data_IF_388440826102
#
_entry.id   IF_388440826102
#
_cell.length_a   1.000
_cell.length_b   1.000
_cell.length_c   1.000
_cell.angle_alpha   90.00
_cell.angle_beta   90.00
_cell.angle_gamma   90.00
#
_symmetry.space_group_name_H-M   'P 1'
#
loop_
_entity.id
_entity.type
_entity.pdbx_description
1 polymer ?
#
# COMPACT_ATOMS: atom_id res chain seq x y z
N UNK A 1 21.34 1.61 -17.40
CA UNK A 1 20.13 0.88 -16.58
C UNK A 1 19.94 0.13 -15.68
N UNK A 2 20.65 -1.18 -15.97
CA UNK A 2 21.00 -2.01 -14.82
C UNK A 2 22.02 -1.84 -13.45
N UNK A 3 22.74 -0.99 -13.64
CA UNK A 3 24.16 -0.76 -12.79
C UNK A 3 23.77 0.59 -11.85
N UNK A 4 22.70 1.21 -12.76
CA UNK A 4 22.10 2.37 -11.59
C UNK A 4 21.31 2.08 -10.52
N UNK A 5 20.39 1.32 -11.14
CA UNK A 5 18.94 0.73 -10.60
C UNK A 5 19.74 -0.61 -9.26
N UNK A 6 21.46 -0.97 -9.12
CA UNK A 6 21.60 -1.83 -8.36
C UNK A 6 22.57 -0.67 -7.28
N UNK A 7 23.19 0.60 -8.05
CA UNK A 7 23.78 1.23 -6.78
C UNK A 7 22.34 2.19 -6.23
N UNK A 8 21.00 2.47 -6.43
CA UNK A 8 20.01 3.22 -6.38
C UNK A 8 19.75 2.24 -5.25
N UNK A 9 19.77 0.79 -5.19
CA UNK A 9 18.99 -0.02 -4.31
C UNK A 9 20.12 -0.54 -3.65
N UNK A 10 21.79 -0.37 -3.07
CA UNK A 10 22.47 -0.09 -2.34
C UNK A 10 22.47 0.49 -1.54
N UNK A 11 22.01 1.87 -1.98
CA UNK A 11 22.04 3.10 -0.97
C UNK A 11 20.78 3.14 -0.33
N UNK A 12 19.07 2.63 -1.05
CA UNK A 12 17.95 2.10 0.01
C UNK A 12 18.33 1.36 1.59
N UNK A 13 19.05 0.33 0.68
CA UNK A 13 19.42 -0.86 1.88
C UNK A 13 20.26 0.06 4.05
N UNK A 14 20.63 1.26 2.84
CA UNK A 14 21.68 2.15 4.46
C UNK A 14 21.12 3.03 4.53
N UNK A 15 21.11 3.64 5.73
CA UNK A 15 20.37 4.75 6.69
C UNK A 15 20.78 5.98 5.61
N UNK A 16 19.70 6.61 5.28
CA UNK A 16 19.84 7.47 4.22
C UNK A 16 19.18 8.61 4.76
N UNK A 17 19.75 9.89 4.90
CA UNK A 17 18.62 11.43 5.00
C UNK A 17 17.84 10.93 3.84
N UNK A 18 16.44 11.84 4.85
CA UNK A 18 15.47 11.74 4.01
C UNK A 18 15.23 12.07 2.37
N UNK A 19 15.85 13.40 2.43
CA UNK A 19 16.11 13.69 0.82
C UNK A 19 16.61 12.42 0.40
N UNK A 20 17.56 12.08 0.48
CA UNK A 20 18.10 10.60 -0.28
C UNK A 20 17.35 9.80 -0.97
N UNK A 21 16.48 9.76 0.88
CA UNK A 21 15.87 8.64 0.21
C UNK A 21 15.01 8.84 -1.13
N UNK A 22 14.01 9.46 -0.80
CA UNK A 22 13.21 10.94 -1.85
C UNK A 22 13.60 10.66 -2.91
N UNK A 23 14.77 11.33 -3.33
CA UNK A 23 15.32 11.13 -4.79
C UNK A 23 15.95 9.57 -5.44
N UNK A 24 16.04 8.92 -4.51
CA UNK A 24 16.64 7.42 -4.70
C UNK A 24 15.41 7.09 -5.18
N UNK A 25 13.83 7.09 -4.62
CA UNK A 25 12.89 6.39 -4.77
C UNK A 25 12.19 7.16 -6.26
N UNK A 26 12.57 8.46 -6.54
CA UNK A 26 11.76 8.95 -7.42
C UNK A 26 13.05 8.65 -8.66
N UNK A 27 14.13 7.95 -8.50
CA UNK A 27 15.27 7.34 -9.60
C UNK A 27 14.25 5.93 -9.96
N UNK A 28 13.98 5.01 -8.89
CA UNK A 28 13.42 3.58 -8.93
C UNK A 28 12.23 4.00 -9.78
N UNK A 29 11.39 4.76 -9.26
CA UNK A 29 10.13 5.26 -10.36
C UNK A 29 10.49 5.42 -11.49
N UNK A 30 11.33 6.03 -11.79
CA UNK A 30 11.57 6.69 -13.39
C UNK A 30 12.03 5.48 -14.23
N UNK A 31 12.61 4.58 -13.58
CA UNK A 31 13.67 3.23 -13.85
C UNK A 31 12.61 2.29 -14.10
N UNK A 32 11.77 2.35 -13.36
CA UNK A 32 10.48 0.79 -13.32
C UNK A 32 9.64 1.00 -14.44
N UNK A 33 9.71 2.49 -15.02
CA UNK A 33 8.60 2.65 -15.71
C UNK A 33 9.04 2.34 -17.34
N UNK A 34 10.36 2.02 -17.37
CA UNK A 34 11.09 0.50 -18.24
C UNK A 34 10.75 -0.42 -18.44
N UNK A 35 9.91 -1.24 -19.13
CA UNK A 35 9.77 -2.27 -18.98
C UNK A 35 10.83 -3.68 -19.15
N UNK A 36 11.72 -2.52 -19.66
CA UNK A 36 12.96 -3.43 -20.45
C UNK A 36 14.01 -3.62 -19.29
N UNK A 37 13.92 -2.43 -18.27
CA UNK A 37 15.13 -2.22 -17.28
C UNK A 37 14.55 -2.65 -16.22
N UNK A 38 13.83 -3.42 -15.80
CA UNK A 38 13.35 -4.21 -14.20
C UNK A 38 14.07 -4.85 -13.63
N UNK A 39 15.00 -5.72 -14.23
CA UNK A 39 15.88 -6.97 -13.91
C UNK A 39 16.60 -6.64 -12.02
N UNK A 40 17.19 -5.25 -11.87
CA UNK A 40 17.52 -4.75 -10.65
C UNK A 40 16.09 -4.80 -9.45
N UNK A 41 15.43 -4.42 -9.51
CA UNK A 41 13.96 -4.12 -8.50
C UNK A 41 13.37 -5.49 -8.55
N UNK A 42 13.41 -6.79 -9.14
CA UNK A 42 12.29 -7.85 -9.16
C UNK A 42 12.89 -9.15 -8.21
N UNK A 43 14.38 -8.80 -7.83
CA UNK A 43 14.48 -9.68 -6.50
C UNK A 43 13.34 -9.31 -5.37
N UNK A 44 13.77 -10.01 -4.05
CA UNK A 44 13.31 -10.65 -3.12
C UNK A 44 13.52 -9.82 -2.53
N UNK A 45 14.74 -9.10 -2.18
CA UNK A 45 15.52 -7.97 -1.48
C UNK A 45 14.78 -6.66 -1.85
N UNK A 46 15.05 -6.61 -3.18
CA UNK A 46 14.94 -5.04 -3.70
C UNK A 46 12.94 -4.83 -3.30
N UNK A 47 12.55 -5.70 -3.39
CA UNK A 47 10.88 -5.68 -3.77
C UNK A 47 10.53 -5.09 -1.80
N UNK A 48 11.25 -6.01 -0.88
CA UNK A 48 10.87 -6.38 0.14
C UNK A 48 11.37 -4.81 0.72
N UNK A 49 12.19 -4.16 0.21
CA UNK A 49 12.93 -2.78 0.54
C UNK A 49 11.77 -1.54 0.09
N UNK A 50 11.15 -1.72 -1.20
CA UNK A 50 10.03 -0.95 -1.64
C UNK A 50 8.90 -1.02 -0.59
N UNK A 51 9.15 -2.80 -0.73
CA UNK A 51 7.66 -2.37 0.75
C UNK A 51 7.75 -2.05 1.99
N UNK A 52 8.68 -1.63 2.01
CA UNK A 52 9.47 -1.25 3.82
C UNK A 52 9.12 -0.09 3.72
N UNK A 53 9.41 1.15 2.68
CA UNK A 53 9.57 2.31 1.95
C UNK A 53 7.99 2.78 1.92
N UNK A 54 7.40 1.56 1.47
CA UNK A 54 6.09 1.94 1.37
C UNK A 54 5.15 1.27 2.62
N UNK A 55 5.85 1.39 3.50
CA UNK A 55 4.88 1.28 4.78
C UNK A 55 4.61 -0.12 5.07
N UNK A 56 4.63 -1.13 4.14
CA UNK A 56 4.19 -2.26 4.44
C UNK A 56 4.74 -3.58 5.34
N UNK A 57 4.25 -4.22 6.16
CA UNK A 57 4.51 -5.36 7.23
C UNK A 57 4.57 -6.46 6.24
N UNK A 58 5.82 -6.77 6.08
CA UNK A 58 6.40 -8.36 5.02
C UNK A 58 6.85 -9.15 5.82
N UNK A 59 6.85 -10.23 5.13
CA UNK A 59 6.91 -11.76 5.30
C UNK A 59 7.74 -12.11 5.12
N UNK A 60 8.92 -12.18 6.10
CA UNK A 60 10.41 -12.58 6.53
C UNK A 60 10.53 -14.44 6.54
N UNK A 61 10.56 -14.63 5.62
CA UNK A 61 10.57 -15.90 5.23
C UNK A 61 12.08 -16.59 5.75
N UNK A 62 12.71 -16.06 6.88
CA UNK A 62 13.57 -16.41 7.75
C UNK A 62 13.67 -16.62 9.19
N UNK A 63 13.47 -17.48 9.86
CA UNK A 63 13.58 -18.13 11.38
C UNK A 63 12.76 -17.39 12.41
N UNK A 64 12.19 -18.08 13.47
CA UNK A 64 11.64 -17.89 14.65
C UNK A 64 12.15 -17.97 15.95
N UNK A 65 11.19 -17.34 16.92
CA UNK A 65 11.29 -17.35 18.23
C UNK A 65 12.56 -17.06 19.06
N UNK A 66 12.14 -15.93 19.46
CA UNK A 66 12.42 -15.72 21.49
C UNK A 66 12.82 -14.63 21.81
N UNK A 67 11.82 -13.26 22.02
CA UNK A 67 12.08 -12.58 23.00
C UNK A 67 12.34 -13.37 24.73
N UNK A 68 13.30 -13.05 25.59
CA UNK A 68 12.78 -12.42 27.25
C UNK A 68 13.43 -10.97 27.27
N UNK A 69 12.07 -10.67 28.33
CA UNK A 69 12.34 -9.36 28.85
C UNK A 69 13.76 -9.32 30.13
N UNK A 70 14.19 -7.85 30.13
CA UNK A 70 14.80 -7.83 31.23
C UNK A 70 15.25 -6.38 31.19
N UNK A 71 14.38 -5.84 32.08
CA UNK A 71 14.91 -4.93 32.32
C UNK A 71 16.52 -4.01 33.09
N UNK A 72 16.89 -2.97 33.15
CA UNK A 72 17.85 -2.31 34.46
C UNK A 72 17.90 -0.98 34.37
N UNK A 73 17.37 -0.65 34.74
CA UNK A 73 17.66 1.07 35.30
C UNK A 73 19.35 1.41 35.94
N UNK A 74 19.56 2.62 35.91
CA UNK A 74 20.44 3.32 36.71
C UNK A 74 21.98 3.49 36.55
N UNK A 75 22.15 4.74 36.42
CA UNK A 75 23.07 5.52 37.19
C UNK A 75 23.56 6.30 36.77
N UNK A 76 23.21 7.58 38.20
CA UNK A 76 23.34 9.04 38.16
C UNK A 76 24.79 9.13 37.93
N UNK A 77 25.29 10.42 37.77
CA UNK A 77 26.33 11.37 38.03
C UNK A 77 26.66 12.44 37.23
N UNK A 78 26.32 13.35 37.83
CA UNK A 78 26.69 15.01 37.20
C UNK A 78 28.41 15.20 37.47
N UNK A 79 29.02 15.85 36.78
CA UNK A 79 28.74 17.19 36.97
C UNK A 79 30.34 17.88 36.35
N UNK A 80 30.30 18.66 34.98
CA UNK A 80 31.11 19.82 35.38
C UNK A 80 31.43 20.59 33.66
N UNK A 81 30.75 22.74 33.58
CA UNK A 81 30.67 23.10 32.14
C UNK A 81 32.32 23.79 32.43
N UNK A 82 32.74 23.82 31.35
CA UNK A 82 33.74 24.81 30.76
C UNK A 82 33.43 25.93 29.21
N UNK A 83 33.58 26.75 29.49
CA UNK A 83 33.06 28.19 28.80
C UNK A 83 33.59 28.08 27.63
N UNK A 84 32.91 28.70 26.32
CA UNK A 84 33.66 30.14 24.95
C UNK A 84 33.92 29.62 23.99
N UNK A 85 33.66 31.01 22.91
CA UNK A 85 33.04 30.80 21.90
C UNK A 85 34.13 31.00 20.92
N UNK A 86 34.26 31.33 19.42
CA UNK A 86 33.10 31.00 18.60
C UNK A 86 33.38 30.26 17.00
N UNK A 87 32.40 30.90 16.15
CA UNK A 87 31.98 30.96 14.64
C UNK A 87 32.09 29.94 13.60
N UNK A 88 30.81 30.26 12.73
CA UNK A 88 30.82 29.26 11.30
C UNK A 88 29.69 28.71 11.49
N UNK A 89 28.37 28.94 10.81
CA UNK A 89 27.85 28.24 9.72
C UNK A 89 27.14 26.73 9.83
N UNK A 90 26.33 26.74 10.55
CA UNK A 90 25.57 25.87 10.26
C UNK A 90 23.56 25.86 10.40
N UNK A 91 23.62 26.32 8.93
CA UNK A 91 21.96 26.45 8.70
C UNK A 91 21.32 25.13 9.31
N UNK A 92 20.31 25.96 10.14
CA UNK A 92 19.48 25.42 11.05
C UNK A 92 18.96 23.81 9.79
N UNK A 93 18.82 22.91 9.75
CA UNK A 93 17.81 21.69 9.46
C UNK A 93 16.75 21.94 9.51
N UNK A 94 16.20 22.71 8.41
CA UNK A 94 14.37 22.41 8.94
C UNK A 94 13.80 21.30 9.71
N UNK A 95 12.91 21.45 10.18
CA UNK A 95 12.11 20.18 11.30
C UNK A 95 11.72 18.88 9.97
N UNK A 96 11.71 18.28 10.71
CA UNK A 96 11.62 16.86 9.37
C UNK A 96 9.82 17.28 9.12
N UNK A 97 9.44 17.16 7.91
CA UNK A 97 8.63 17.79 7.40
C UNK A 97 7.80 16.60 7.23
N UNK A 98 6.80 16.43 8.30
CA UNK A 98 5.66 15.21 8.00
C UNK A 98 5.38 14.87 6.67
N UNK A 99 5.63 15.65 5.38
CA UNK A 99 5.38 15.85 4.12
C UNK A 99 6.26 14.41 3.66
N UNK A 100 7.49 14.84 4.20
CA UNK A 100 8.68 13.93 3.53
C UNK A 100 8.58 12.06 3.30
N UNK A 101 7.80 11.65 4.34
CA UNK A 101 7.28 9.98 4.64
C UNK A 101 6.49 9.92 3.95
N UNK A 102 5.12 10.55 3.91
CA UNK A 102 4.10 10.47 2.38
C UNK A 102 5.07 10.49 1.16
N UNK A 103 6.07 11.46 0.53
CA UNK A 103 6.10 11.76 -0.61
C UNK A 103 7.14 10.01 -0.69
N UNK A 104 7.84 9.47 0.12
CA UNK A 104 8.79 8.52 0.66
C UNK A 104 7.32 7.37 -0.29
N UNK A 105 6.65 6.91 0.42
CA UNK A 105 5.76 6.15 0.47
C UNK A 105 5.14 6.20 -0.93
N UNK A 106 4.61 7.34 -1.38
CA UNK A 106 4.13 7.19 -2.63
C UNK A 106 4.89 6.92 -3.72
N UNK A 107 6.47 7.21 -3.70
CA UNK A 107 7.13 7.16 -4.57
C UNK A 107 7.72 5.50 -4.57
N UNK A 108 7.07 5.11 -3.48
CA UNK A 108 7.55 3.40 -3.23
C UNK A 108 6.40 2.62 -4.11
N UNK A 109 5.35 3.59 -3.48
CA UNK A 109 3.94 2.55 -4.28
C UNK A 109 3.81 2.43 -5.71
N UNK A 110 4.58 3.95 -6.41
CA UNK A 110 4.40 4.50 -7.69
C UNK A 110 5.24 3.07 -8.24
N UNK A 111 6.78 3.04 -7.40
CA UNK A 111 7.35 1.62 -7.87
C UNK A 111 7.12 0.79 -8.17
N UNK A 112 6.36 -0.04 -6.98
CA UNK A 112 6.17 -1.48 -6.90
C UNK A 112 4.47 -1.49 -7.82
N UNK A 113 4.16 -0.47 -8.54
CA UNK A 113 2.77 -0.35 -9.62
C UNK A 113 3.82 -0.54 -10.81
N UNK A 114 4.25 -0.33 -10.83
CA UNK A 114 5.01 -0.28 -12.30
C UNK A 114 5.89 -1.89 -12.58
N UNK A 115 6.51 -2.43 -11.38
CA UNK A 115 6.89 -3.51 -11.27
C UNK A 115 5.58 -4.50 -11.58
N UNK A 116 5.25 -4.23 -10.98
CA UNK A 116 3.98 -5.83 -10.78
C UNK A 116 2.94 -5.15 -12.09
N UNK A 117 2.74 -3.95 -13.33
CA UNK A 117 2.64 -3.87 -14.50
C UNK A 117 2.80 -4.66 -15.33
N UNK A 118 4.22 -4.72 -15.66
CA UNK A 118 5.50 -5.14 -16.32
C UNK A 118 5.98 -6.74 -16.50
N UNK A 119 5.80 -6.68 -14.71
CA UNK A 119 7.45 -7.98 -14.79
C UNK A 119 6.61 -9.63 -14.18
N UNK A 120 6.46 -10.30 -14.68
CA UNK A 120 5.41 -11.43 -14.17
C UNK A 120 6.92 -12.44 -12.80
N UNK A 121 7.84 -11.94 -12.98
CA UNK A 121 8.72 -12.54 -11.93
C UNK A 121 8.43 -11.40 -10.69
N UNK A 122 8.22 -10.42 -10.50
CA UNK A 122 8.19 -8.95 -9.62
C UNK A 122 6.94 -9.44 -9.10
N UNK A 123 5.81 -9.74 -9.58
CA UNK A 123 4.59 -10.27 -9.39
C UNK A 123 4.28 -11.44 -8.50
N UNK A 124 5.37 -12.90 -8.96
CA UNK A 124 5.63 -13.72 -7.92
C UNK A 124 6.37 -13.62 -7.01
N UNK A 125 7.41 -12.42 -6.95
CA UNK A 125 7.85 -11.99 -5.71
C UNK A 125 7.11 -11.20 -4.80
N UNK A 126 6.74 -10.42 -5.29
CA UNK A 126 5.11 -9.74 -4.63
C UNK A 126 4.39 -10.58 -3.13
N UNK A 127 3.90 -11.79 -4.42
CA UNK A 127 2.92 -12.91 -4.01
C UNK A 127 3.66 -13.46 -2.81
N UNK A 128 4.93 -14.19 -3.01
CA UNK A 128 5.46 -14.79 -2.23
C UNK A 128 5.91 -13.68 -0.65
N UNK A 129 6.24 -12.58 -0.77
CA UNK A 129 6.30 -11.32 -0.18
C UNK A 129 5.01 -11.28 0.85
N UNK A 130 3.81 -11.67 0.19
CA UNK A 130 2.50 -11.61 1.07
C UNK A 130 1.99 -9.58 0.73
N UNK A 131 2.44 -9.28 -0.23
CA UNK A 131 2.43 -8.01 -0.18
C UNK A 131 0.50 -7.47 0.03
N UNK A 132 -0.08 -8.50 -0.43
CA UNK A 132 -1.26 -8.30 -0.30
C UNK A 132 -2.07 -8.35 0.99
N UNK A 133 -1.11 -8.85 1.75
CA UNK A 133 -1.72 -8.83 3.26
C UNK A 133 -0.96 -7.19 3.90
N UNK A 134 -0.17 -7.06 3.94
CA UNK A 134 0.40 -5.54 3.91
C UNK A 134 -0.42 -4.53 3.67
N UNK A 135 -1.13 -4.49 2.42
CA UNK A 135 -1.61 -3.39 1.60
C UNK A 135 -2.77 -3.31 2.33
N UNK A 136 -3.58 -4.69 2.71
CA UNK A 136 -4.88 -4.91 2.87
C UNK A 136 -5.42 -4.27 4.53
N UNK A 137 -4.11 -4.67 5.56
CA UNK A 137 -3.93 -3.95 6.78
C UNK A 137 -4.06 -2.56 6.69
N UNK A 138 -2.99 -1.70 5.79
CA UNK A 138 -3.28 -0.09 5.36
C UNK A 138 -5.00 0.21 5.20
N UNK A 139 -5.17 -0.40 4.03
CA UNK A 139 -6.69 -0.35 3.59
C UNK A 139 -7.90 -0.65 4.83
N UNK A 140 -7.36 -1.08 5.96
CA UNK A 140 -8.31 -1.18 7.21
C UNK A 140 -8.24 0.26 7.64
N UNK A 141 -7.58 1.43 7.15
CA UNK A 141 -7.27 2.59 8.14
C UNK A 141 -7.94 3.89 7.27
N UNK A 142 -8.87 3.53 5.74
CA UNK A 142 -9.09 4.35 5.16
C UNK A 142 -9.84 5.76 5.31
N UNK A 143 -10.20 5.64 7.32
CA UNK A 143 -10.70 6.93 7.69
C UNK A 143 -9.84 7.64 8.04
N UNK A 144 -8.69 7.27 8.24
CA UNK A 144 -7.16 7.99 9.09
C UNK A 144 -6.80 9.08 7.89
N UNK A 145 -6.82 10.27 8.35
CA UNK A 145 -6.69 11.53 7.88
C UNK A 145 -4.82 11.92 7.48
N UNK A 146 -4.31 10.86 8.16
CA UNK A 146 -2.79 10.75 7.77
C UNK A 146 -2.66 10.74 6.16
N UNK A 147 -3.53 9.41 5.71
CA UNK A 147 -3.66 9.01 4.61
C UNK A 147 -3.91 9.85 3.32
N UNK A 148 -2.72 10.04 2.21
CA UNK A 148 -2.92 11.47 1.48
C UNK A 148 -3.92 10.51 0.42
N UNK A 149 -4.59 11.37 -0.50
CA UNK A 149 -5.37 10.70 -1.55
C UNK A 149 -4.28 9.80 -2.55
N UNK A 150 -3.44 10.12 -3.10
CA UNK A 150 -2.28 9.55 -3.36
C UNK A 150 -1.84 7.98 -3.16
N UNK A 151 -1.71 7.60 -1.68
CA UNK A 151 -1.64 6.43 -0.89
C UNK A 151 -2.61 5.95 -1.33
N UNK A 152 -3.75 6.43 -0.70
CA UNK A 152 -5.23 5.23 -1.11
C UNK A 152 -5.06 4.94 -2.35
N UNK A 153 -5.05 5.64 -3.46
CA UNK A 153 -5.44 5.16 -5.20
C UNK A 153 -4.33 4.35 -5.32
N UNK A 154 -2.81 4.43 -4.85
CA UNK A 154 -2.14 3.74 -5.15
C UNK A 154 -2.14 2.64 -4.52
N UNK A 155 -2.45 1.98 -3.41
CA UNK A 155 -2.70 1.05 -2.68
C UNK A 155 -3.76 0.41 -2.85
N UNK A 156 -5.22 0.98 -3.64
CA UNK A 156 -6.23 0.31 -4.48
C UNK A 156 -5.36 -0.30 -5.82
N UNK A 157 -4.54 0.76 -6.20
CA UNK A 157 -3.82 -0.03 -7.70
C UNK A 157 -3.32 -0.80 -7.35
N UNK A 158 -2.32 -0.90 -6.51
CA UNK A 158 -1.35 -2.60 -5.90
C UNK A 158 -2.16 -3.72 -5.98
N UNK A 159 -3.34 -3.51 -5.15
CA UNK A 159 -4.33 -4.54 -4.48
C UNK A 159 -5.18 -5.00 -5.99
N UNK A 160 -5.38 -3.94 -7.09
CA UNK A 160 -6.47 -4.35 -8.42
C UNK A 160 -5.05 -5.03 -9.22
N UNK A 161 -4.17 -4.84 -9.10
CA UNK A 161 -2.95 -5.39 -10.18
C UNK A 161 -2.44 -6.85 -9.41
N UNK A 162 -2.41 -6.93 -8.13
CA UNK A 162 -1.80 -8.45 -7.43
C UNK A 162 -3.69 -9.23 -7.64
N UNK A 163 -4.60 -8.90 -7.23
CA UNK A 163 -5.37 -9.38 -7.56
C UNK A 163 -5.82 -9.96 -9.15
N UNK A 164 -5.82 -9.03 -10.17
CA UNK A 164 -6.19 -9.41 -11.89
C UNK A 164 -4.89 -10.67 -11.99
N UNK A 165 -3.95 -10.19 -11.16
CA UNK A 165 -2.71 -10.92 -11.85
C UNK A 165 -2.14 -12.69 -11.18
N UNK A 166 -2.63 -12.96 -10.10
CA UNK A 166 -2.83 -14.53 -9.08
C UNK A 166 -3.76 -14.59 -8.53
N UNK A 167 -4.31 -15.66 -8.73
CA UNK A 167 -5.46 -16.29 -7.85
C UNK A 167 -5.41 -16.24 -6.62
N UNK A 168 -4.09 -16.90 -5.87
CA UNK A 168 -4.05 -17.00 -4.45
C UNK A 168 -4.61 -15.50 -3.65
N UNK A 169 -3.68 -14.44 -4.36
CA UNK A 169 -3.98 -13.16 -4.45
C UNK A 169 -5.49 -12.85 -3.95
N UNK A 170 -6.32 -13.35 -5.22
CA UNK A 170 -7.90 -13.52 -4.66
C UNK A 170 -8.75 -13.94 -3.63
N UNK A 171 -8.11 -14.80 -3.04
CA UNK A 171 -8.76 -15.99 -2.37
C UNK A 171 -8.16 -15.06 -1.03
N UNK A 172 -6.47 -15.03 -0.80
CA UNK A 172 -6.35 -14.49 0.18
C UNK A 172 -7.35 -12.98 0.78
N UNK A 173 -7.56 -12.46 -0.09
CA UNK A 173 -7.70 -10.56 0.01
C UNK A 173 -9.59 -11.77 0.05
N UNK A 174 -10.55 -12.33 -0.13
CA UNK A 174 -11.55 -12.88 0.19
C UNK A 174 -11.81 -13.35 1.31
N UNK A 175 -10.82 -14.61 1.79
CA UNK A 175 -11.30 -15.55 2.79
C UNK A 175 -10.17 -15.08 4.13
N UNK A 176 -8.99 -14.79 3.88
CA UNK A 176 -8.31 -14.36 5.19
C UNK A 176 -8.50 -12.53 5.31
N UNK A 177 -8.60 -12.00 4.68
CA UNK A 177 -8.66 -10.15 4.99
C UNK A 177 -9.83 -9.60 5.10
N UNK A 178 -11.01 -10.06 4.26
CA UNK A 178 -12.96 -9.71 4.78
C UNK A 178 -12.81 -9.14 3.18
N UNK A 179 -12.23 -9.17 2.35
CA UNK A 179 -12.23 -8.01 1.28
C UNK A 179 -13.46 -7.55 0.64
N UNK A 180 -14.41 -8.31 0.41
CA UNK A 180 -15.76 -8.22 -0.12
C UNK A 180 -16.09 -6.79 1.42
N UNK A 181 -16.50 -7.01 2.80
CA UNK A 181 -17.04 -6.32 3.57
C UNK A 181 -15.67 -5.13 3.88
N UNK A 182 -14.50 -5.36 3.74
CA UNK A 182 -13.31 -4.04 3.70
C UNK A 182 -13.48 -3.37 2.29
N UNK A 183 -13.67 -3.45 1.04
CA UNK A 183 -13.72 -2.65 0.11
C UNK A 183 -15.70 -2.17 -0.18
N UNK A 184 -16.35 -2.87 0.54
CA UNK A 184 -17.59 -2.49 0.39
C UNK A 184 -17.62 -1.28 1.36
N UNK A 185 -17.27 -1.09 2.61
CA UNK A 185 -17.50 -0.17 3.28
C UNK A 185 -16.26 1.01 2.99
N UNK A 186 -15.08 1.02 2.00
CA UNK A 186 -14.18 1.71 1.43
C UNK A 186 -14.98 2.78 0.37
N UNK A 187 -16.42 1.45 -0.11
CA UNK A 187 -16.89 2.23 -1.70
C UNK A 187 -17.97 3.42 -0.78
N UNK A 188 -18.72 2.60 0.23
CA UNK A 188 -19.71 3.52 0.65
C UNK A 188 -19.12 5.13 1.47
N UNK A 189 -17.71 4.66 2.33
CA UNK A 189 -17.45 6.11 2.90
C UNK A 189 -16.55 6.60 1.38
N UNK A 190 -16.10 6.17 0.50
CA UNK A 190 -15.83 7.27 -0.72
C UNK A 190 -16.92 7.79 -1.29
N UNK A 191 -18.13 7.20 -1.85
CA UNK A 191 -19.37 7.77 -2.22
C UNK A 191 -20.04 8.71 -1.08
N UNK A 192 -19.87 8.68 0.06
CA UNK A 192 -20.37 9.30 1.31
C UNK A 192 -21.89 8.95 1.64
N UNK A 193 -22.14 7.55 1.27
CA UNK A 193 -23.34 6.65 1.33
C UNK A 193 -23.88 6.16 2.75
N UNK A 194 -25.42 6.60 2.74
CA UNK A 194 -26.10 6.13 3.95
C UNK A 194 -26.80 5.01 3.85
N UNK A 195 -27.55 4.55 4.39
CA UNK A 195 -28.40 3.32 4.49
C UNK A 195 -29.68 3.47 5.07
N UNK A 196 -30.31 4.39 4.57
CA UNK A 196 -31.73 4.55 5.34
C UNK A 196 -32.55 3.35 5.53
N UNK A 197 -32.67 3.08 4.46
CA UNK A 197 -33.66 1.32 4.51
C UNK A 197 -32.93 0.27 3.98
N UNK A 198 -33.80 -0.81 4.02
CA UNK A 198 -32.59 -2.16 3.71
C UNK A 198 -32.36 -1.82 2.12
N UNK A 199 -32.88 -1.35 1.52
CA UNK A 199 -32.87 -1.69 0.28
C UNK A 199 -32.55 0.06 -0.63
N UNK A 200 -32.47 1.48 0.07
CA UNK A 200 -31.89 2.58 -0.25
C UNK A 200 -31.22 2.61 0.08
N UNK A 201 -30.33 3.55 -0.85
CA UNK A 201 -29.19 4.10 -0.64
C UNK A 201 -28.92 5.87 -0.93
N UNK A 202 -28.55 6.51 -0.21
CA UNK A 202 -28.84 7.92 -0.36
C UNK A 202 -27.38 8.28 -0.08
N UNK A 203 -27.08 9.38 -0.54
CA UNK A 203 -25.82 10.11 0.31
C UNK A 203 -26.30 10.94 1.80
N UNK A 204 -24.92 10.51 2.50
CA UNK A 204 -25.70 10.82 3.96
C UNK A 204 -25.48 12.73 3.96
N UNK A 205 -26.51 13.20 4.61
CA UNK A 205 -26.73 14.65 4.54
C UNK A 205 -27.47 15.14 3.15
N UNK A 206 -27.59 14.25 2.29
CA UNK A 206 -28.84 14.43 1.46
C UNK A 206 -29.61 13.64 0.68
N UNK A 207 -30.05 13.01 1.82
CA UNK A 207 -31.40 11.78 2.20
C UNK A 207 -32.66 12.08 1.51
N UNK A 208 -33.07 13.38 1.33
CA UNK A 208 -34.25 13.52 0.74
C UNK A 208 -34.04 15.00 -0.88
N UNK A 209 -32.63 15.10 -1.00
CA UNK A 209 -32.75 15.04 -2.14
C UNK A 209 -32.86 14.16 -3.56
N UNK A 210 -33.45 14.45 -4.95
CA UNK A 210 -33.89 13.31 -5.58
C UNK A 210 -32.39 13.17 -6.23
N UNK A 211 -32.09 12.13 -6.91
CA UNK A 211 -31.37 11.60 -7.43
C UNK A 211 -30.69 12.81 -8.42
N UNK A 212 -31.97 12.89 -9.07
CA UNK A 212 -31.18 14.17 -10.79
C UNK A 212 -30.78 15.41 -10.43
N UNK A 213 -30.84 15.85 -8.74
CA UNK A 213 -29.99 17.07 -7.94
C UNK A 213 -29.39 16.85 -7.40
N UNK A 214 -28.60 15.55 -7.10
CA UNK A 214 -27.43 15.03 -6.66
C UNK A 214 -26.26 15.70 -7.03
N UNK A 215 -25.48 16.52 -6.14
CA UNK A 215 -24.30 17.26 -6.78
C UNK A 215 -23.20 15.70 -8.16
N UNK A 216 -22.35 16.14 -8.67
CA UNK A 216 -21.56 15.30 -9.01
C UNK A 216 -20.34 14.63 -8.00
N UNK A 217 -19.73 13.55 -8.43
CA UNK A 217 -18.92 13.23 -7.40
C UNK A 217 -17.18 14.12 -7.82
N UNK A 218 -16.64 14.00 -7.06
CA UNK A 218 -15.83 14.64 -7.01
C UNK A 218 -14.68 13.56 -8.36
N UNK A 219 -13.83 14.47 -8.69
CA UNK A 219 -12.47 13.27 -9.51
C UNK A 219 -11.76 12.29 -8.55
N UNK A 220 -11.32 12.28 -7.58
CA UNK A 220 -10.62 11.62 -6.41
C UNK A 220 -11.53 10.80 -5.88
N UNK A 221 -12.81 11.03 -5.89
CA UNK A 221 -13.85 10.09 -5.37
C UNK A 221 -13.98 8.98 -6.44
N UNK A 222 -13.84 9.46 -8.08
CA UNK A 222 -14.30 8.80 -9.06
C UNK A 222 -13.42 7.90 -9.27
N UNK A 223 -12.16 8.34 -8.72
CA UNK A 223 -10.59 7.56 -9.10
C UNK A 223 -10.41 6.45 -7.81
N UNK A 224 -10.81 6.92 -6.90
CA UNK A 224 -11.00 5.63 -5.58
C UNK A 224 -12.15 4.64 -6.04
N UNK A 225 -12.81 5.17 -6.47
CA UNK A 225 -14.93 4.12 -6.59
C UNK A 225 -14.09 3.36 -7.88
N UNK A 226 -13.37 3.79 -8.68
CA UNK A 226 -13.68 2.71 -9.91
C UNK A 226 -12.24 1.91 -9.47
N UNK A 227 -11.21 2.46 -8.63
CA UNK A 227 -10.23 1.44 -8.45
C UNK A 227 -10.70 -0.10 -7.58
N UNK A 228 -11.85 0.59 -6.51
CA UNK A 228 -12.13 -0.35 -5.79
C UNK A 228 -13.13 -1.25 -6.49
N UNK A 229 -14.35 -0.57 -7.44
CA UNK A 229 -14.79 -1.26 -8.31
C UNK A 229 -14.43 -2.67 -9.00
N UNK A 230 -12.92 -2.31 -9.69
CA UNK A 230 -12.32 -3.15 -10.30
C UNK A 230 -12.00 -4.36 -9.43
N UNK A 231 -11.13 -4.09 -8.17
CA UNK A 231 -10.88 -4.91 -7.62
C UNK A 231 -12.12 -5.80 -6.59
N UNK A 232 -13.15 -5.54 -6.25
CA UNK A 232 -14.42 -6.41 -5.90
C UNK A 232 -15.01 -7.23 -7.02
N UNK A 233 -14.77 -6.37 -8.81
CA UNK A 233 -14.89 -7.31 -10.31
C UNK A 233 -13.98 -8.69 -9.65
N UNK A 234 -12.72 -8.42 -9.80
CA UNK A 234 -11.71 -9.54 -9.94
C UNK A 234 -11.84 -10.83 -8.69
N UNK A 235 -12.22 -10.13 -7.38
CA UNK A 235 -12.51 -11.48 -6.30
C UNK A 235 -13.89 -11.68 -6.79
N UNK A 236 -14.82 -10.84 -6.84
CA UNK A 236 -15.93 -11.67 -7.31
C UNK A 236 -16.60 -12.60 -8.58
N UNK A 237 -15.78 -12.18 -9.71
CA UNK A 237 -15.92 -12.77 -10.81
C UNK A 237 -15.45 -13.94 -11.08
N UNK A 238 -14.68 -14.61 -10.32
CA UNK A 238 -14.14 -16.36 -10.34
C UNK A 238 -14.98 -17.40 -9.04
N UNK A 239 -15.13 -16.18 -8.21
CA UNK A 239 -15.58 -17.27 -7.15
C UNK A 239 -17.11 -17.76 -7.29
N UNK A 240 -17.40 -16.64 -8.34
CA UNK A 240 -19.14 -16.85 -8.95
C UNK A 240 -19.27 -18.34 -9.60
N UNK A 241 -18.21 -18.71 -10.60
CA UNK A 241 -18.24 -19.71 -11.03
C UNK A 241 -17.96 -20.93 -10.86
N UNK A 242 -16.87 -21.05 -10.41
CA UNK A 242 -17.10 -22.26 -8.77
C UNK A 242 -18.11 -22.75 -8.16
N UNK A 243 -18.22 -21.56 -7.67
CA UNK A 243 -19.75 -22.23 -6.31
C UNK A 243 -21.32 -22.66 -7.69
N UNK A 244 -21.59 -21.62 -8.53
CA UNK A 244 -22.11 -22.32 -9.44
C UNK A 244 -22.12 -23.69 -10.12
N UNK A 245 -20.82 -24.35 -10.69
CA UNK A 245 -20.08 -25.73 -11.27
C UNK A 245 -20.39 -26.66 -9.73
N UNK A 246 -20.28 -26.31 -9.00
CA UNK A 246 -20.46 -26.77 -7.47
C UNK A 246 -21.81 -27.55 -7.29
N UNK A 247 -22.43 -26.21 -7.16
CA UNK A 247 -24.38 -26.51 -7.05
C UNK A 247 -24.61 -27.65 -8.52
N UNK A 248 -24.04 -27.24 -9.32
CA UNK A 248 -24.12 -27.85 -10.62
C UNK A 248 -24.05 -29.28 -10.73
N UNK A 249 -23.08 -29.47 -10.30
CA UNK A 249 -22.28 -30.76 -10.32
C UNK A 249 -23.23 -31.78 -9.15
N UNK A 250 -23.89 -31.07 -8.22
CA UNK A 250 -24.68 -31.59 -6.91
C UNK A 250 -25.84 -31.83 -7.48
N UNK A 251 -26.46 -31.03 -8.52
CA UNK A 251 -27.67 -31.37 -9.54
C UNK A 251 -27.59 -32.12 -10.51
N UNK A 252 -26.69 -32.58 -11.06
CA UNK A 252 -26.39 -33.29 -12.32
C UNK A 252 -25.96 -34.93 -11.91
N UNK A 253 -25.95 -35.01 -10.76
CA UNK A 253 -25.43 -35.98 -10.15
C UNK A 253 -26.53 -37.36 -9.51
N UNK A 254 -27.62 -37.31 -9.83
CA UNK A 254 -28.83 -37.70 -9.25
C UNK A 254 -29.44 -38.60 -10.05
#
# INVERSE_FOLDING_TARGET
>A
MQLLGGLVLGFLNKELQPSCQLACLETVRILSRDKHGLEPFISRSAMSTLARYAGFAVVNAAAPVHSPEGQVEGVDGELEQAKEVPSEDVKEASPPSENCDQEVIVESLKSISNILLHNETGQAVAADLQLIKGVAERLKQCHDPTWTHEVRFFDLRITFLLTALKMEARAQLVQELHGLSLLGNQLDATLGVCWPDTLETARAGLEDVPPEQLPPLSRQQTELAMEILKILFNITFDTNRRKVDEVLKIIGGA
#
